data_IF_086912586572
#
_entry.id   IF_086912586572
#
_cell.length_a   1.000
_cell.length_b   1.000
_cell.length_c   1.000
_cell.angle_alpha   90.00
_cell.angle_beta   90.00
_cell.angle_gamma   90.00
#
_symmetry.space_group_name_H-M   'P 1'
#
loop_
_entity.id
_entity.type
_entity.pdbx_description
1 polymer ?
#
# COMPACT_ATOMS: atom_id res chain seq x y z
N UNK A 1 9.44 11.41 -66.45
CA UNK A 1 10.04 10.29 -65.42
C UNK A 1 9.35 10.64 -63.79
N UNK A 2 8.58 10.16 -62.65
CA UNK A 2 7.53 9.93 -61.78
C UNK A 2 8.69 9.56 -60.88
N UNK A 3 9.20 10.31 -59.75
CA UNK A 3 9.89 9.45 -58.73
C UNK A 3 9.43 10.72 -57.21
N UNK A 4 8.32 10.02 -56.60
CA UNK A 4 7.77 10.53 -55.20
C UNK A 4 8.64 9.47 -54.61
N UNK A 5 9.52 9.68 -53.84
CA UNK A 5 10.08 8.77 -52.31
C UNK A 5 9.19 9.65 -50.65
N UNK A 6 8.32 9.21 -50.84
CA UNK A 6 7.56 9.33 -49.70
C UNK A 6 7.99 8.07 -48.65
N UNK A 7 9.47 8.00 -47.70
CA UNK A 7 9.42 7.66 -46.89
C UNK A 7 9.46 7.48 -45.51
N UNK A 8 8.47 6.83 -45.10
CA UNK A 8 8.01 6.52 -43.84
C UNK A 8 8.66 7.10 -42.60
N UNK A 9 8.29 8.05 -42.17
CA UNK A 9 8.62 7.95 -40.33
C UNK A 9 7.75 7.68 -39.62
N UNK A 10 8.39 7.06 -38.54
CA UNK A 10 7.93 6.28 -37.16
C UNK A 10 7.64 5.06 -37.54
N UNK A 11 8.82 4.09 -36.56
CA UNK A 11 8.21 2.68 -36.07
C UNK A 11 9.77 2.98 -34.52
N UNK A 12 9.22 3.76 -33.72
CA UNK A 12 9.98 3.61 -32.38
C UNK A 12 8.90 3.92 -30.98
N UNK A 13 7.70 3.37 -31.65
CA UNK A 13 6.68 3.82 -30.28
C UNK A 13 6.63 2.82 -29.93
N UNK A 14 6.53 1.54 -30.27
CA UNK A 14 5.99 0.44 -29.65
C UNK A 14 6.52 -0.25 -28.00
N UNK A 15 7.86 -0.23 -27.60
CA UNK A 15 7.51 -0.70 -26.36
C UNK A 15 7.47 0.23 -24.65
N UNK A 16 6.75 1.53 -25.39
CA UNK A 16 6.48 2.37 -24.16
C UNK A 16 4.92 1.87 -24.16
N UNK A 17 4.07 1.50 -25.42
CA UNK A 17 2.69 1.32 -25.26
C UNK A 17 2.21 0.05 -24.73
N UNK A 18 3.26 -0.86 -24.41
CA UNK A 18 3.50 -1.82 -24.27
C UNK A 18 3.13 -1.84 -22.65
N UNK A 19 4.20 -1.29 -21.49
CA UNK A 19 4.14 -1.13 -20.81
C UNK A 19 3.44 -0.34 -20.07
N UNK A 20 2.86 0.69 -20.27
CA UNK A 20 1.31 1.00 -20.34
C UNK A 20 0.29 0.42 -20.42
N UNK A 21 0.01 -0.77 -21.20
CA UNK A 21 -0.80 -1.78 -20.75
C UNK A 21 -0.99 -2.51 -19.86
N UNK A 22 0.10 -2.57 -19.76
CA UNK A 22 0.68 -4.06 -18.72
C UNK A 22 0.23 -2.91 -17.06
N UNK A 23 0.86 -1.83 -17.24
CA UNK A 23 0.54 -1.01 -16.19
C UNK A 23 -0.74 -0.82 -15.55
N UNK A 24 -1.46 -0.54 -16.57
CA UNK A 24 -3.01 -0.61 -16.57
C UNK A 24 -3.49 -1.82 -16.09
N UNK A 25 -3.19 -2.94 -16.56
CA UNK A 25 -3.85 -3.86 -16.07
C UNK A 25 -3.44 -4.45 -14.86
N UNK A 26 -2.20 -4.05 -14.41
CA UNK A 26 -1.59 -4.60 -12.69
C UNK A 26 -2.48 -3.96 -11.45
N UNK A 27 -2.37 -2.56 -12.46
CA UNK A 27 -3.16 -1.24 -11.43
C UNK A 27 -4.59 -2.25 -11.59
N UNK A 28 -5.47 -2.36 -11.95
CA UNK A 28 -7.10 -2.65 -12.53
C UNK A 28 -7.43 -3.83 -11.31
N UNK A 29 -6.11 -5.00 -11.31
CA UNK A 29 -5.95 -5.89 -11.23
C UNK A 29 -5.76 -6.08 -9.37
N UNK A 30 -5.16 -4.91 -8.95
CA UNK A 30 -4.88 -4.24 -7.62
C UNK A 30 -6.36 -3.96 -6.85
N UNK A 31 -6.36 -2.95 -7.69
CA UNK A 31 -7.64 -2.34 -7.51
C UNK A 31 -8.86 -3.02 -7.30
N UNK A 32 -9.60 -4.32 -8.04
CA UNK A 32 -10.52 -5.12 -7.78
C UNK A 32 -9.83 -5.95 -6.77
N UNK A 33 -9.10 -6.24 -6.67
CA UNK A 33 -8.72 -7.13 -5.57
C UNK A 33 -8.98 -6.67 -4.02
N UNK A 34 -8.19 -5.30 -3.90
CA UNK A 34 -8.52 -4.62 -3.30
C UNK A 34 -10.19 -4.35 -2.55
N UNK A 35 -10.75 -3.42 -3.62
CA UNK A 35 -12.04 -3.39 -3.46
C UNK A 35 -12.97 -5.14 -2.87
N UNK A 36 -12.88 -6.08 -3.76
CA UNK A 36 -13.61 -7.54 -3.13
C UNK A 36 -13.26 -7.61 -2.32
N UNK A 37 -11.74 -7.64 -1.56
CA UNK A 37 -10.99 -8.15 -0.19
C UNK A 37 -11.97 -7.04 0.84
N UNK A 38 -13.30 -8.15 1.66
CA UNK A 38 -13.85 -7.41 2.80
C UNK A 38 -13.01 -7.91 4.16
N UNK A 39 -12.80 -8.96 4.04
CA UNK A 39 -12.14 -9.46 5.41
C UNK A 39 -10.64 -10.10 5.33
N UNK A 40 -9.26 -9.71 6.02
CA UNK A 40 -7.74 -10.19 5.73
C UNK A 40 -7.68 -10.58 7.16
N UNK A 41 -6.97 -12.00 7.49
CA UNK A 41 -6.11 -12.19 8.22
C UNK A 41 -4.77 -12.37 7.87
N UNK A 42 -3.91 -12.19 8.18
CA UNK A 42 -2.33 -12.10 8.07
C UNK A 42 -1.25 -11.97 9.02
N UNK A 43 -0.16 -12.58 8.79
CA UNK A 43 0.96 -12.78 9.86
C UNK A 43 1.69 -12.04 9.09
N UNK A 44 2.60 -11.08 9.68
CA UNK A 44 3.40 -9.61 9.50
C UNK A 44 4.50 -10.22 9.85
N UNK A 45 6.00 -9.50 9.52
CA UNK A 45 7.24 -9.44 10.05
C UNK A 45 7.45 -7.90 9.33
N UNK A 46 7.67 -6.86 10.49
CA UNK A 46 8.32 -6.28 9.82
C UNK A 46 9.44 -5.57 10.52
N UNK A 47 9.95 -4.97 9.45
CA UNK A 47 11.18 -4.28 9.67
C UNK A 47 11.40 -2.72 9.89
N UNK A 48 11.54 -1.65 10.44
CA UNK A 48 11.78 -0.09 10.59
C UNK A 48 13.53 -0.10 10.34
N UNK A 49 13.73 0.35 9.56
CA UNK A 49 15.33 1.12 9.69
C UNK A 49 15.55 2.32 9.31
N UNK A 50 16.23 3.64 10.29
CA UNK A 50 15.85 4.81 10.17
C UNK A 50 17.59 4.94 10.22
N UNK A 51 17.45 6.19 9.85
CA UNK A 51 19.10 6.94 10.49
C UNK A 51 19.43 7.36 11.85
N UNK A 52 18.41 7.71 12.38
CA UNK A 52 18.00 7.92 13.74
C UNK A 52 18.26 6.56 14.70
N UNK A 53 17.88 5.39 14.27
CA UNK A 53 18.18 4.39 14.97
C UNK A 53 19.37 3.69 15.41
N UNK A 54 19.81 3.08 16.34
CA UNK A 54 20.77 2.66 16.84
C UNK A 54 21.32 1.21 15.51
N UNK A 55 20.22 0.55 15.33
CA UNK A 55 19.79 -0.32 14.38
C UNK A 55 18.34 -0.92 13.72
N UNK A 56 18.27 -2.15 13.25
CA UNK A 56 16.77 -2.02 12.56
C UNK A 56 15.81 -2.70 13.28
N UNK A 57 14.78 -1.97 13.95
CA UNK A 57 13.53 -2.51 14.79
C UNK A 57 13.03 -3.77 13.82
N UNK A 58 13.10 -4.86 14.40
CA UNK A 58 11.76 -5.69 14.02
C UNK A 58 10.89 -6.37 15.03
N UNK A 59 9.87 -5.94 13.97
CA UNK A 59 8.31 -6.53 15.35
C UNK A 59 7.67 -7.29 13.86
N UNK A 60 6.84 -8.39 14.76
CA UNK A 60 6.19 -9.42 14.12
C UNK A 60 4.57 -9.60 14.71
N UNK A 61 3.62 -9.81 14.42
CA UNK A 61 2.57 -10.29 14.80
C UNK A 61 1.13 -11.08 14.04
N UNK A 62 0.27 -10.17 14.05
CA UNK A 62 -1.23 -10.70 13.46
C UNK A 62 -1.93 -9.52 13.01
N UNK A 63 -2.49 -9.11 11.78
CA UNK A 63 -2.94 -8.31 11.06
C UNK A 63 -4.25 -9.13 11.06
N UNK A 64 -5.41 -8.28 11.33
CA UNK A 64 -6.87 -8.29 10.88
C UNK A 64 -7.58 -7.48 10.72
N UNK A 65 -8.59 -7.17 9.24
CA UNK A 65 -9.17 -6.17 8.82
C UNK A 65 -10.57 -6.40 8.72
N UNK A 66 -11.36 -5.46 8.71
CA UNK A 66 -12.67 -5.49 8.38
C UNK A 66 -13.22 -4.57 7.84
N UNK A 67 -13.36 -4.10 6.22
CA UNK A 67 -14.29 -3.25 5.61
C UNK A 67 -15.76 -3.36 6.11
N UNK A 68 -15.95 -1.53 6.28
CA UNK A 68 -15.40 -0.86 6.35
C UNK A 68 -14.69 -0.48 8.24
N UNK A 69 -13.09 0.20 8.36
CA UNK A 69 -12.86 0.25 8.95
C UNK A 69 -12.12 0.18 10.17
N UNK A 70 -13.01 -1.56 10.38
CA UNK A 70 -11.98 -2.11 11.70
C UNK A 70 -10.89 -2.67 11.45
N UNK A 71 -10.02 -2.82 11.95
CA UNK A 71 -9.01 -3.35 12.09
C UNK A 71 -8.39 -3.67 13.77
N UNK A 72 -7.29 -4.90 13.61
CA UNK A 72 -6.88 -5.34 14.48
C UNK A 72 -5.68 -5.77 14.49
N UNK A 73 -4.92 -5.21 15.26
CA UNK A 73 -3.17 -5.50 14.83
C UNK A 73 -2.47 -6.05 16.70
N UNK A 74 -2.16 -7.05 16.41
CA UNK A 74 -1.59 -7.71 17.85
C UNK A 74 -0.59 -8.37 17.42
N UNK A 75 0.73 -7.06 18.14
CA UNK A 75 2.60 -7.49 18.12
C UNK A 75 2.90 -8.51 18.97
N UNK A 76 3.89 -9.23 18.60
CA UNK A 76 4.25 -10.46 19.16
C UNK A 76 5.37 -10.03 20.29
N UNK A 77 5.84 -10.72 21.00
CA UNK A 77 6.58 -10.29 21.73
C UNK A 77 8.45 -10.09 21.29
N UNK A 78 9.20 -9.51 21.87
CA UNK A 78 8.82 -8.58 23.09
C UNK A 78 8.09 -7.43 23.09
N UNK A 79 8.53 -6.69 22.40
CA UNK A 79 7.27 -5.75 22.72
C UNK A 79 5.57 -5.56 22.41
N UNK A 80 5.02 -6.25 23.44
CA UNK A 80 3.79 -6.62 23.02
C UNK A 80 2.43 -5.41 22.84
N UNK A 81 1.99 -5.07 22.06
CA UNK A 81 0.42 -4.31 21.96
C UNK A 81 -0.44 -4.80 20.86
N UNK A 82 -1.51 -4.00 21.10
CA UNK A 82 -2.48 -4.55 20.49
C UNK A 82 -2.56 -2.72 20.18
N UNK A 83 -3.02 -3.09 18.69
CA UNK A 83 -4.25 -1.79 18.44
C UNK A 83 -5.32 -2.07 17.39
N UNK A 84 -6.79 -1.75 18.06
CA UNK A 84 -8.01 -2.27 17.56
C UNK A 84 -8.49 -1.00 17.55
N UNK A 85 -9.35 -1.08 16.09
CA UNK A 85 -10.46 0.07 15.36
C UNK A 85 -11.33 -0.84 15.30
N UNK A 86 -12.96 0.41 15.80
CA UNK A 86 -14.15 -0.46 15.42
C UNK A 86 -14.50 0.29 14.71
N UNK A 87 -14.01 1.29 13.71
CA UNK A 87 -14.88 2.22 12.67
C UNK A 87 -14.97 3.22 13.17
N UNK A 88 -14.92 3.60 14.52
CA UNK A 88 -14.84 5.41 15.21
C UNK A 88 -14.06 5.77 15.81
N UNK A 89 -13.56 4.65 16.60
CA UNK A 89 -12.33 4.92 17.74
C UNK A 89 -10.81 4.34 17.39
N UNK A 90 -10.11 4.60 17.53
CA UNK A 90 -8.62 3.95 17.74
C UNK A 90 -8.22 3.40 19.03
N UNK A 91 -7.67 2.77 19.40
CA UNK A 91 -7.32 2.11 20.75
C UNK A 91 -6.10 1.30 20.48
N UNK A 92 -4.85 2.18 20.92
CA UNK A 92 -3.94 1.57 21.35
C UNK A 92 -3.67 0.98 22.98
N UNK A 93 -3.32 -0.46 22.91
CA UNK A 93 -3.19 -0.91 23.79
C UNK A 93 -1.61 -1.05 24.74
N UNK A 94 -1.37 -1.18 25.42
CA UNK A 94 0.50 -1.56 26.02
C UNK A 94 0.21 -2.48 27.14
N UNK A 95 0.50 -3.49 27.62
CA UNK A 95 0.33 -4.02 29.38
C UNK A 95 1.87 -3.48 29.26
N UNK A 96 2.98 -3.41 28.74
CA UNK A 96 3.91 -3.54 29.84
C UNK A 96 4.03 -2.00 30.71
N UNK A 97 3.37 -0.93 29.88
CA UNK A 97 3.15 0.10 30.65
C UNK A 97 1.47 0.75 31.45
N UNK A 98 0.87 -0.81 31.44
CA UNK A 98 -0.41 -0.68 31.58
C UNK A 98 -0.94 0.53 31.48
N UNK A 99 -1.09 0.93 30.30
CA UNK A 99 -1.56 2.44 28.76
C UNK A 99 -2.73 1.44 27.82
N UNK A 100 -3.55 2.94 27.74
CA UNK A 100 -4.63 2.77 26.92
C UNK A 100 -4.93 3.63 26.37
N UNK A 101 -4.13 3.85 24.94
CA UNK A 101 -4.59 5.64 24.37
C UNK A 101 -5.46 5.12 23.62
N UNK A 102 -5.99 6.27 23.72
CA UNK A 102 -7.59 6.36 22.43
C UNK A 102 -7.75 7.58 22.20
N UNK A 103 -8.17 7.47 20.60
CA UNK A 103 -8.15 8.51 19.30
C UNK A 103 -9.54 8.37 18.79
N UNK A 104 -9.87 9.87 18.35
CA UNK A 104 -11.09 9.34 17.20
C UNK A 104 -10.28 8.82 16.07
N UNK A 105 -11.25 7.97 15.05
CA UNK A 105 -10.10 7.69 13.69
C UNK A 105 -9.95 8.17 13.19
N UNK A 106 -10.56 8.89 12.66
CA UNK A 106 -10.64 10.09 11.89
C UNK A 106 -9.21 11.45 11.37
N UNK A 107 -8.68 11.19 13.09
CA UNK A 107 -8.20 11.88 13.54
C UNK A 107 -6.02 11.36 13.50
N UNK A 108 -6.51 10.33 14.00
CA UNK A 108 -5.33 8.78 13.68
C UNK A 108 -5.06 8.72 12.10
N UNK A 109 -5.86 8.52 11.70
CA UNK A 109 -5.56 8.64 9.85
C UNK A 109 -5.14 9.27 9.15
N UNK A 110 -5.39 11.24 10.23
CA UNK A 110 -4.51 11.80 9.26
C UNK A 110 -3.00 11.72 9.43
N UNK A 111 -2.55 11.38 10.24
CA UNK A 111 -1.44 10.62 9.81
C UNK A 111 -0.75 9.33 8.85
N UNK A 112 -0.15 10.20 7.35
CA UNK A 112 0.08 9.66 6.12
C UNK A 112 0.81 8.35 6.12
N UNK A 113 0.40 7.32 7.15
CA UNK A 113 1.08 6.38 7.23
C UNK A 113 0.91 5.10 6.17
N UNK A 114 1.88 4.28 5.93
CA UNK A 114 1.06 3.19 4.90
C UNK A 114 0.31 2.28 5.76
N UNK A 115 -0.19 2.22 6.74
CA UNK A 115 -1.08 1.35 7.11
C UNK A 115 -2.94 2.33 6.51
N UNK A 116 -2.87 3.22 6.28
CA UNK A 116 -4.01 4.21 6.04
C UNK A 116 -4.08 3.23 4.56
N UNK A 117 -3.18 3.10 3.49
CA UNK A 117 -3.22 2.60 2.16
C UNK A 117 -3.61 0.91 2.75
N UNK A 118 -3.18 0.32 3.16
CA UNK A 118 -3.65 -1.16 3.78
C UNK A 118 -5.23 -0.93 4.77
N UNK A 119 -5.85 -0.10 5.06
CA UNK A 119 -6.96 -0.13 5.65
C UNK A 119 -7.94 0.12 5.05
N UNK A 120 -7.99 0.38 4.05
CA UNK A 120 -9.86 0.84 3.16
C UNK A 120 -9.55 2.49 2.41
N UNK A 121 -8.62 2.96 2.51
CA UNK A 121 -8.45 4.74 3.03
C UNK A 121 -7.93 5.10 1.51
N UNK A 122 -7.37 4.58 0.72
CA UNK A 122 -6.87 4.99 -0.34
C UNK A 122 -7.29 4.66 -1.76
N UNK A 123 -7.32 5.13 -2.74
CA UNK A 123 -7.81 4.74 -4.07
C UNK A 123 -6.81 4.92 -4.85
N UNK A 124 -5.95 3.80 -5.49
CA UNK A 124 -4.34 3.75 -6.20
C UNK A 124 -4.25 4.30 -7.08
N UNK A 125 -5.32 4.89 -7.95
CA UNK A 125 -5.22 6.01 -9.21
C UNK A 125 -5.18 7.08 -8.54
N UNK A 126 -6.02 7.59 -8.30
CA UNK A 126 -6.38 9.11 -7.09
C UNK A 126 -4.92 9.57 -6.49
N UNK A 127 -4.83 8.62 -5.75
CA UNK A 127 -3.85 9.16 -4.54
C UNK A 127 -2.04 8.96 -4.51
N UNK A 128 -1.90 8.55 -6.22
CA UNK A 128 -0.69 8.31 -6.33
C UNK A 128 -0.19 8.12 -7.70
N UNK A 129 0.85 8.48 -8.29
CA UNK A 129 1.50 8.38 -9.71
C UNK A 129 2.33 7.16 -9.77
N UNK A 130 1.41 5.86 -10.13
CA UNK A 130 1.72 4.67 -10.14
C UNK A 130 3.01 4.54 -11.70
N UNK A 131 4.15 4.22 -11.37
CA UNK A 131 5.08 3.61 -12.47
C UNK A 131 5.03 1.97 -12.44
N UNK A 132 5.68 0.85 -13.40
CA UNK A 132 5.89 -0.74 -13.33
C UNK A 132 7.46 -0.42 -13.65
N UNK A 133 8.25 -0.93 -12.54
CA UNK A 133 9.40 -1.05 -12.17
C UNK A 133 9.40 -2.56 -12.59
N UNK A 134 8.86 -3.49 -12.86
CA UNK A 134 9.18 -4.53 -13.14
C UNK A 134 8.31 -5.61 -13.46
N UNK A 135 8.20 -6.53 -14.89
CA UNK A 135 7.21 -7.31 -14.70
C UNK A 135 7.48 -9.00 -14.82
N UNK A 136 7.19 -9.82 -14.41
CA UNK A 136 8.17 -11.06 -14.48
C UNK A 136 6.56 -12.26 -14.62
N UNK A 137 6.31 -12.98 -15.83
CA UNK A 137 4.57 -13.37 -15.34
C UNK A 137 3.66 -13.09 -14.85
N UNK A 138 3.41 -13.94 -13.41
CA UNK A 138 2.13 -13.20 -12.87
C UNK A 138 2.50 -12.16 -11.67
N UNK A 139 3.56 -12.04 -11.79
CA UNK A 139 4.61 -11.22 -10.77
C UNK A 139 4.91 -9.56 -10.86
N UNK A 140 4.29 -8.51 -10.25
CA UNK A 140 3.82 -7.10 -10.91
C UNK A 140 4.88 -6.24 -9.58
N UNK A 141 5.92 -5.53 -9.91
CA UNK A 141 6.25 -4.52 -9.08
C UNK A 141 5.99 -3.18 -9.41
N UNK A 142 5.23 -2.95 -8.59
CA UNK A 142 4.97 -1.12 -9.06
C UNK A 142 5.47 -0.24 -7.95
N UNK A 143 6.03 0.68 -8.13
CA UNK A 143 6.00 1.87 -7.64
C UNK A 143 5.03 2.87 -7.36
N UNK A 144 4.58 3.19 -6.18
CA UNK A 144 3.51 4.42 -6.23
C UNK A 144 4.34 5.79 -5.71
N UNK A 145 4.37 6.93 -6.06
CA UNK A 145 4.53 7.57 -5.95
C UNK A 145 3.25 8.83 -4.88
N UNK A 146 3.28 9.22 -3.97
CA UNK A 146 2.05 10.35 -3.50
C UNK A 146 1.93 11.20 -4.67
N UNK A 147 1.05 11.77 -5.02
CA UNK A 147 0.62 12.78 -5.26
C UNK A 147 0.60 14.07 -4.47
N UNK A 148 1.40 15.00 -4.42
CA UNK A 148 1.34 16.35 -3.72
C UNK A 148 -0.32 16.68 -4.14
N UNK A 149 -0.56 17.41 -3.02
CA UNK A 149 -1.68 17.97 -2.81
C UNK A 149 -1.76 19.55 -3.42
#
# INVERSE_FOLDING_TARGET
>A
MRRVLVGLAAVAALPALVRADELAEALRMLQQRYESTRTLVAKFSQEVESPTLAGKLTSSGTVSFEKPNRMRWDYAPPDRQTIVSDGETLWIYQPEEKQVLKAPLREAFQATTPITFLAGLGHVDRDFTPTLESSAGDHWVVRLVPRED
#
